data_IF_692330745283
#
_entry.id   IF_692330745283
#
_cell.length_a   1.000
_cell.length_b   1.000
_cell.length_c   1.000
_cell.angle_alpha   90.00
_cell.angle_beta   90.00
_cell.angle_gamma   90.00
#
_symmetry.space_group_name_H-M   'P 1'
#
loop_
_entity.id
_entity.type
_entity.pdbx_description
1 polymer ?
#
# COMPACT_ATOMS: atom_id res chain seq x y z
N UNK A 1 -9.11 -6.92 -3.34
CA UNK A 1 -8.84 -5.41 -3.44
C UNK A 1 -7.33 -4.93 -3.63
N UNK A 2 -6.84 -4.18 -4.17
CA UNK A 2 -5.54 -3.95 -4.47
C UNK A 2 -4.78 -2.10 -3.55
N UNK A 3 -3.97 -2.49 -3.45
CA UNK A 3 -3.86 -0.94 -2.41
C UNK A 3 -2.43 -1.19 -2.74
N UNK A 4 -2.17 0.57 -3.77
CA UNK A 4 -1.28 0.80 -3.96
C UNK A 4 0.34 1.69 -3.55
N UNK A 5 1.00 1.61 -3.08
CA UNK A 5 2.13 2.95 -2.49
C UNK A 5 2.02 3.93 -3.54
N UNK A 6 1.80 5.27 -3.16
CA UNK A 6 1.34 6.15 -4.26
C UNK A 6 3.55 6.50 -4.44
N UNK A 7 4.06 6.46 -3.49
CA UNK A 7 5.50 7.16 -3.68
C UNK A 7 6.50 6.06 -4.62
N UNK A 8 6.16 4.99 -5.06
CA UNK A 8 7.31 3.90 -5.27
C UNK A 8 6.39 2.27 -5.98
N UNK A 9 4.76 2.67 -5.78
CA UNK A 9 3.88 1.94 -6.69
C UNK A 9 3.86 0.46 -6.50
N UNK A 10 4.80 -0.07 -5.08
CA UNK A 10 4.26 -1.28 -4.87
C UNK A 10 2.82 -1.60 -4.30
N UNK A 11 2.51 -2.62 -4.68
CA UNK A 11 1.07 -3.07 -4.33
C UNK A 11 0.69 -4.37 -3.49
N UNK A 12 0.08 -3.67 -2.95
CA UNK A 12 -0.46 -4.62 -1.79
C UNK A 12 -1.64 -6.08 -1.49
N UNK A 13 -1.63 -7.26 -2.48
CA UNK A 13 -2.82 -7.20 -2.67
C UNK A 13 -3.92 -8.12 -1.50
N UNK A 14 -4.71 -7.84 -1.04
CA UNK A 14 -5.44 -8.67 -0.16
C UNK A 14 -7.26 -7.92 0.06
N UNK A 15 -7.51 -8.52 1.13
CA UNK A 15 -9.24 -8.10 1.69
C UNK A 15 -8.96 -6.83 2.16
N UNK A 16 -7.51 -6.40 3.15
CA UNK A 16 -7.34 -5.56 4.18
C UNK A 16 -6.36 -4.44 3.52
N UNK A 17 -6.45 -3.49 4.16
CA UNK A 17 -5.39 -2.62 3.99
C UNK A 17 -4.11 -3.41 4.95
N UNK A 18 -2.90 -2.64 4.12
CA UNK A 18 -1.89 -3.05 4.91
C UNK A 18 -1.52 -2.68 5.82
N UNK A 19 -1.11 -3.01 7.13
CA UNK A 19 -0.67 -2.58 8.77
C UNK A 19 0.85 -2.10 8.90
N UNK A 20 1.33 -2.35 8.05
CA UNK A 20 2.82 -2.25 8.25
C UNK A 20 3.36 -0.95 6.81
N UNK A 21 4.06 -0.05 7.07
CA UNK A 21 4.97 0.84 6.30
C UNK A 21 5.20 0.05 4.75
N UNK A 22 5.28 0.73 3.82
CA UNK A 22 5.78 0.14 2.62
C UNK A 22 7.76 -0.27 3.04
N UNK A 23 8.08 -1.37 2.47
CA UNK A 23 9.33 -1.55 2.95
C UNK A 23 10.56 -0.72 1.93
N UNK A 24 9.84 -0.02 0.48
CA UNK A 24 11.07 0.14 -0.47
C UNK A 24 10.81 1.30 -0.28
N UNK A 25 9.65 2.26 -0.51
CA UNK A 25 9.95 3.82 0.08
C UNK A 25 9.57 4.20 1.96
N UNK A 26 9.07 3.22 2.68
CA UNK A 26 8.84 3.60 3.88
C UNK A 26 7.93 4.78 3.74
N UNK A 27 6.97 4.54 3.12
CA UNK A 27 5.41 5.48 3.33
C UNK A 27 4.80 4.89 4.80
N UNK A 28 3.89 5.29 4.83
CA UNK A 28 2.83 4.92 6.24
C UNK A 28 1.83 4.30 4.99
N UNK A 29 1.25 3.36 5.55
CA UNK A 29 0.62 2.38 5.23
C UNK A 29 -1.27 2.83 4.81
N UNK A 30 -1.75 3.95 5.76
CA UNK A 30 -2.19 4.87 5.43
C UNK A 30 -2.44 5.59 4.26
N UNK A 31 -1.40 5.81 3.66
CA UNK A 31 -0.95 6.94 2.67
C UNK A 31 -1.10 5.65 1.36
N UNK A 32 -1.63 4.55 1.54
CA UNK A 32 -2.04 3.69 0.05
C UNK A 32 -3.16 3.85 -0.35
N UNK A 33 -3.48 3.97 -1.48
CA UNK A 33 -4.98 3.71 -2.23
C UNK A 33 -5.47 2.75 -2.68
N UNK A 34 -6.54 2.30 -2.58
CA UNK A 34 -7.28 1.32 -2.67
C UNK A 34 -7.84 1.05 -4.20
N UNK A 35 -7.52 -0.10 -4.77
CA UNK A 35 -8.20 -0.10 -5.78
C UNK A 35 -9.13 -1.52 -5.98
N UNK A 36 -10.40 -1.52 -6.59
CA UNK A 36 -10.82 -2.58 -6.45
C UNK A 36 -11.08 -3.26 -7.54
#
# INVERSE_FOLDING_TARGET
MKYICPDCGHVHDGDEPPTEDCPICGCPAEDYEKEE
#
